data_IF_207526916523
#
_entry.id   IF_207526916523
#
_cell.length_a   1.000
_cell.length_b   1.000
_cell.length_c   1.000
_cell.angle_alpha   90.00
_cell.angle_beta   90.00
_cell.angle_gamma   90.00
#
_symmetry.space_group_name_H-M   'P 1'
#
loop_
_entity.id
_entity.type
_entity.pdbx_description
1 polymer ?
#
# COMPACT_ATOMS: atom_id res chain seq x y z
N UNK A 1 -24.96 -12.33 -18.71
CA UNK A 1 -25.28 -11.29 -17.82
C UNK A 1 -24.35 -9.91 -18.03
N UNK A 2 -24.86 -9.06 -18.26
CA UNK A 2 -23.88 -7.15 -18.31
C UNK A 2 -22.78 -7.64 -17.08
N UNK A 3 -21.76 -7.40 -17.13
CA UNK A 3 -20.71 -7.14 -16.14
C UNK A 3 -21.16 -5.78 -15.00
N UNK A 4 -21.36 -6.06 -13.90
CA UNK A 4 -21.17 -4.78 -13.19
C UNK A 4 -20.37 -3.94 -13.27
N UNK A 5 -21.03 -2.63 -12.83
CA UNK A 5 -20.32 -1.26 -13.44
C UNK A 5 -19.45 -0.57 -11.95
N UNK A 6 -18.50 -0.24 -11.39
CA UNK A 6 -17.94 0.12 -10.26
C UNK A 6 -17.93 1.86 -10.69
N UNK A 7 -17.87 2.74 -9.54
CA UNK A 7 -16.94 3.81 -9.93
C UNK A 7 -16.06 3.92 -8.49
N UNK A 8 -14.77 3.82 -8.86
CA UNK A 8 -13.64 3.59 -7.28
C UNK A 8 -12.88 5.07 -6.84
N UNK A 9 -13.52 5.29 -6.46
CA UNK A 9 -12.61 6.84 -5.48
C UNK A 9 -11.71 6.95 -4.39
N UNK A 10 -10.67 7.50 -4.99
CA UNK A 10 -9.52 7.59 -3.89
C UNK A 10 -8.91 9.13 -3.86
N UNK A 11 -8.29 9.68 -3.11
CA UNK A 11 -7.42 10.37 -3.28
C UNK A 11 -6.53 10.91 -3.76
N UNK A 12 -6.16 9.40 -4.69
CA UNK A 12 -5.26 9.45 -5.97
C UNK A 12 -3.74 8.67 -5.33
N UNK A 13 -3.90 8.35 -4.15
CA UNK A 13 -2.55 7.90 -3.40
C UNK A 13 -2.29 6.44 -4.11
N UNK A 14 -1.01 6.14 -4.79
CA UNK A 14 -0.70 4.42 -5.15
C UNK A 14 -1.54 3.40 -4.29
N UNK A 15 -1.16 3.57 -2.68
CA UNK A 15 -1.55 2.22 -2.11
C UNK A 15 -3.40 2.18 -2.11
N UNK A 16 -3.95 3.12 -1.89
CA UNK A 16 -5.82 3.29 -2.59
C UNK A 16 -6.15 2.73 -3.34
N UNK A 17 -5.58 3.54 -4.33
CA UNK A 17 -5.24 2.72 -5.87
C UNK A 17 -5.48 1.47 -5.90
N UNK A 18 -4.36 0.65 -5.40
CA UNK A 18 -3.85 -0.64 -5.52
C UNK A 18 -4.80 -1.49 -4.61
N UNK A 19 -5.55 -0.79 -3.63
CA UNK A 19 -6.65 -1.33 -3.11
C UNK A 19 -8.27 -1.48 -3.52
N UNK A 20 -8.49 -0.31 -4.25
CA UNK A 20 -9.51 -0.54 -4.85
C UNK A 20 -9.98 -0.93 -5.88
N UNK A 21 -8.89 -1.37 -6.97
CA UNK A 21 -8.69 -2.10 -8.23
C UNK A 21 -8.33 -3.33 -7.94
N UNK A 22 -7.52 -3.61 -6.62
CA UNK A 22 -7.62 -5.17 -6.37
C UNK A 22 -8.91 -5.67 -6.05
N UNK A 23 -9.63 -4.77 -5.03
CA UNK A 23 -11.18 -5.85 -5.20
C UNK A 23 -12.27 -5.67 -6.38
N UNK A 24 -12.07 -4.61 -7.23
CA UNK A 24 -12.83 -4.56 -8.43
C UNK A 24 -12.39 -5.60 -8.99
N UNK A 25 -11.14 -5.98 -9.32
CA UNK A 25 -10.22 -6.64 -9.81
C UNK A 25 -10.69 -8.33 -9.65
N UNK A 26 -11.09 -8.38 -8.20
CA UNK A 26 -11.48 -9.57 -7.85
C UNK A 26 -12.98 -9.89 -8.07
N UNK A 27 -13.63 -8.61 -7.35
CA UNK A 27 -15.16 -8.93 -7.44
C UNK A 27 -15.64 -9.48 -10.03
N UNK A 28 -14.46 -9.04 -10.30
CA UNK A 28 -14.46 -9.05 -11.76
C UNK A 28 -15.03 -8.11 -12.72
N UNK A 29 -15.64 -6.62 -11.79
CA UNK A 29 -16.24 -5.38 -12.47
C UNK A 29 -15.77 -4.79 -13.23
N UNK A 30 -16.57 -4.39 -14.17
CA UNK A 30 -16.14 -2.73 -15.53
C UNK A 30 -15.61 -1.99 -13.92
N UNK A 31 -14.85 -0.81 -14.51
CA UNK A 31 -14.64 0.26 -13.22
C UNK A 31 -14.17 1.47 -13.98
N UNK A 32 -14.57 2.64 -13.57
CA UNK A 32 -13.56 3.96 -13.72
C UNK A 32 -13.13 4.48 -12.66
N UNK A 33 -12.36 4.79 -12.35
CA UNK A 33 -11.46 5.75 -11.31
C UNK A 33 -11.53 7.11 -11.44
N UNK A 34 -11.86 7.64 -10.23
CA UNK A 34 -12.46 9.20 -9.96
C UNK A 34 -11.61 9.61 -9.14
N UNK A 35 -10.44 10.16 -8.83
CA UNK A 35 -9.95 11.00 -7.93
C UNK A 35 -10.83 12.05 -6.99
N UNK A 36 -10.89 11.81 -5.72
CA UNK A 36 -11.60 12.80 -5.02
C UNK A 36 -10.26 14.01 -4.74
N UNK A 37 -11.26 15.51 -4.97
CA UNK A 37 -11.02 16.72 -3.93
C UNK A 37 -11.66 17.17 -3.40
N UNK A 38 -11.24 17.92 -1.91
CA UNK A 38 -12.18 18.17 -0.93
C UNK A 38 -12.10 19.18 -1.34
N UNK A 39 -12.87 20.64 -0.72
CA UNK A 39 -12.64 21.75 -0.64
C UNK A 39 -11.74 22.05 0.74
N UNK A 40 -11.49 22.96 1.25
CA UNK A 40 -10.70 24.07 2.15
C UNK A 40 -11.97 23.48 3.52
N UNK A 41 -12.84 24.22 3.23
CA UNK A 41 -14.14 23.96 4.29
C UNK A 41 -13.79 22.41 4.97
N UNK A 42 -13.81 21.16 3.89
CA UNK A 42 -13.71 19.78 4.35
C UNK A 42 -12.14 19.16 4.98
N UNK A 43 -11.22 19.99 4.94
CA UNK A 43 -9.82 19.94 4.95
C UNK A 43 -9.93 20.16 6.59
N UNK A 44 -10.82 20.86 7.02
CA UNK A 44 -10.54 21.24 8.88
C UNK A 44 -11.23 20.64 9.23
N UNK A 45 -12.81 19.86 8.79
CA UNK A 45 -13.68 19.06 9.28
C UNK A 45 -13.05 17.58 9.48
N UNK A 46 -13.11 16.49 10.72
CA UNK A 46 -13.10 15.25 10.24
C UNK A 46 -14.71 14.88 9.81
N UNK A 47 -14.51 13.50 8.87
CA UNK A 47 -15.54 13.08 8.05
C UNK A 47 -16.85 12.60 9.13
N UNK A 48 -16.51 12.66 10.34
CA UNK A 48 -17.82 12.17 11.72
C UNK A 48 -18.86 13.84 11.38
N UNK A 49 -18.30 14.61 11.42
CA UNK A 49 -19.13 15.86 11.68
C UNK A 49 -18.85 16.77 10.30
N UNK A 50 -18.94 15.89 9.32
CA UNK A 50 -19.10 16.95 8.25
C UNK A 50 -19.87 16.29 7.15
N UNK A 51 -21.30 17.26 7.28
CA UNK A 51 -22.25 17.45 6.60
C UNK A 51 -21.84 16.34 4.96
N UNK A 52 -23.13 15.46 4.84
CA UNK A 52 -23.31 14.88 3.57
C UNK A 52 -23.87 15.35 2.09
N UNK A 53 -22.70 16.37 1.86
CA UNK A 53 -23.35 17.43 0.66
C UNK A 53 -22.25 17.36 -0.20
N UNK A 54 -22.41 18.37 -1.40
CA UNK A 54 -21.26 17.97 -2.69
C UNK A 54 -21.40 19.47 -2.29
N UNK A 55 -20.94 20.28 -1.08
CA UNK A 55 -20.14 21.16 -1.02
C UNK A 55 -19.16 21.44 -0.60
N UNK A 56 -19.16 20.07 -0.08
CA UNK A 56 -17.58 19.80 0.64
C UNK A 56 -16.23 18.87 -0.58
N UNK A 57 -16.84 19.15 -1.44
CA UNK A 57 -15.76 18.04 -2.70
C UNK A 57 -16.35 18.80 -3.61
N UNK A 58 -15.56 18.97 -4.61
CA UNK A 58 -15.53 19.55 -6.20
C UNK A 58 -16.69 18.44 -6.62
N UNK A 59 -17.11 18.76 -7.46
CA UNK A 59 -17.94 18.13 -8.43
C UNK A 59 -17.46 17.40 -9.59
N UNK A 60 -17.94 15.95 -9.65
CA UNK A 60 -17.38 15.40 -10.81
C UNK A 60 -18.64 14.64 -10.97
N UNK A 61 -18.25 14.06 -12.83
CA UNK A 61 -19.54 13.60 -13.50
C UNK A 61 -19.67 11.70 -13.08
N UNK A 62 -20.96 11.54 -12.71
CA UNK A 62 -21.19 10.27 -12.22
C UNK A 62 -21.52 9.74 -13.52
N UNK A 63 -21.35 8.30 -14.32
CA UNK A 63 -22.01 7.53 -14.76
C UNK A 63 -22.82 6.82 -14.00
N UNK A 64 -23.33 6.23 -15.14
CA UNK A 64 -24.65 5.00 -14.74
C UNK A 64 -23.60 3.44 -13.95
N UNK A 65 -23.80 3.33 -12.49
CA UNK A 65 -22.99 2.48 -11.87
C UNK A 65 -23.62 1.97 -11.13
N UNK A 66 -23.37 0.86 -10.41
CA UNK A 66 -24.21 -0.44 -9.55
C UNK A 66 -23.28 -0.38 -8.24
N UNK A 67 -22.40 -0.08 -8.30
CA UNK A 67 -21.06 0.20 -6.91
C UNK A 67 -20.28 1.25 -7.18
N UNK A 68 -20.33 1.38 -5.36
CA UNK A 68 -19.12 2.52 -5.37
C UNK A 68 -18.34 2.07 -4.77
N UNK A 69 -16.64 1.72 -4.47
CA UNK A 69 -15.68 0.88 -4.00
C UNK A 69 -14.83 2.67 -3.63
N UNK A 70 -14.85 3.30 -2.26
CA UNK A 70 -14.43 4.01 -1.74
C UNK A 70 -13.12 3.45 -0.96
N UNK A 71 -11.51 4.42 -1.12
CA UNK A 71 -10.47 4.20 0.57
C UNK A 71 -10.23 5.38 0.47
N UNK A 72 -9.91 5.55 1.93
CA UNK A 72 -9.18 6.82 2.40
C UNK A 72 -10.05 7.69 2.97
N UNK A 73 -9.50 8.50 3.59
CA UNK A 73 -10.56 9.71 4.51
C UNK A 73 -11.61 10.49 3.53
N UNK A 74 -10.59 11.18 2.27
CA UNK A 74 -11.24 11.95 1.72
C UNK A 74 -12.43 11.48 1.08
N UNK A 75 -12.74 10.42 0.47
CA UNK A 75 -13.23 9.56 -0.09
C UNK A 75 -14.92 9.02 0.44
N UNK A 76 -14.67 9.15 1.81
CA UNK A 76 -16.14 8.51 2.51
C UNK A 76 -17.37 10.14 2.29
N UNK A 77 -17.21 11.19 2.18
CA UNK A 77 -18.15 11.87 2.06
C UNK A 77 -18.85 11.67 0.63
N UNK A 78 -18.03 12.21 -0.24
CA UNK A 78 -18.09 11.61 -1.29
C UNK A 78 -18.95 10.19 -1.82
N UNK A 79 -18.76 9.30 -1.24
CA UNK A 79 -18.93 8.15 -1.65
C UNK A 79 -20.25 8.02 -0.58
N UNK A 80 -20.50 8.69 0.28
CA UNK A 80 -22.13 8.85 0.94
C UNK A 80 -23.41 9.45 0.25
N UNK A 81 -22.65 10.78 -0.65
CA UNK A 81 -23.25 11.44 -1.15
C UNK A 81 -23.97 10.76 -2.49
N UNK A 82 -23.18 10.20 -2.82
CA UNK A 82 -23.86 9.12 -4.02
C UNK A 82 -24.38 8.22 -4.04
N UNK A 83 -24.79 7.65 -2.88
CA UNK A 83 -25.29 6.18 -2.22
C UNK A 83 -26.24 6.93 -1.93
N UNK A 84 -26.70 8.28 -1.43
CA UNK A 84 -27.97 9.12 -0.64
C UNK A 84 -28.63 9.53 -2.17
N UNK A 85 -28.14 9.82 -3.22
CA UNK A 85 -28.52 10.96 -4.30
C UNK A 85 -28.21 10.08 -5.60
N UNK A 86 -28.60 8.84 -5.52
CA UNK A 86 -28.34 7.78 -6.51
C UNK A 86 -30.51 7.65 -6.80
N UNK A 87 -30.53 7.86 -8.28
CA UNK A 87 -31.87 7.63 -8.51
C UNK A 87 -32.00 5.91 -8.29
N UNK A 88 -31.02 5.24 -8.47
CA UNK A 88 -30.79 3.51 -8.36
C UNK A 88 -30.25 3.35 -6.96
N UNK A 89 -30.65 2.09 -6.50
CA UNK A 89 -29.92 1.56 -5.27
C UNK A 89 -28.58 1.06 -5.81
N UNK A 90 -27.83 2.03 -5.55
CA UNK A 90 -26.15 1.75 -5.77
C UNK A 90 -25.74 0.51 -4.01
N UNK A 91 -24.10 -0.35 -4.35
CA UNK A 91 -23.70 -0.92 -3.51
C UNK A 91 -22.27 0.29 -2.97
N UNK A 92 -22.81 0.30 -1.31
CA UNK A 92 -21.34 1.27 -1.47
C UNK A 92 -20.30 0.35 -0.24
N UNK A 93 -19.42 0.41 -1.20
CA UNK A 93 -18.38 -0.11 -0.24
C UNK A 93 -16.81 0.66 0.11
N UNK A 94 -16.69 0.56 0.79
CA UNK A 94 -15.26 1.67 1.85
C UNK A 94 -14.40 0.54 2.40
N UNK A 95 -12.85 0.68 1.71
CA UNK A 95 -11.59 0.39 2.41
C UNK A 95 -11.21 1.28 3.31
N UNK A 96 -10.90 0.50 4.38
CA UNK A 96 -10.22 1.33 5.67
C UNK A 96 -10.75 1.50 6.64
N UNK A 97 -10.72 1.79 7.92
CA UNK A 97 -12.17 2.90 8.90
C UNK A 97 -12.16 3.74 8.46
N UNK A 98 -13.39 4.44 7.82
CA UNK A 98 -14.33 5.58 7.35
C UNK A 98 -14.35 6.15 8.24
N UNK A 99 -14.48 6.12 9.84
CA UNK A 99 -13.99 7.10 10.92
C UNK A 99 -15.62 7.77 11.32
N UNK A 100 -16.59 7.40 10.47
CA UNK A 100 -17.75 7.68 10.74
C UNK A 100 -18.83 6.08 10.88
N UNK A 101 -20.03 6.39 11.46
CA UNK A 101 -20.82 5.28 11.61
C UNK A 101 -21.09 4.46 10.37
N UNK A 102 -20.43 2.93 10.53
CA UNK A 102 -20.41 1.95 9.80
C UNK A 102 -21.73 1.35 9.01
N UNK A 103 -22.68 1.82 9.38
CA UNK A 103 -23.95 1.50 9.31
C UNK A 103 -23.84 2.51 7.65
N UNK A 104 -23.49 3.21 7.62
CA UNK A 104 -23.99 4.17 6.26
C UNK A 104 -23.55 3.41 5.45
N UNK A 105 -22.58 2.29 5.28
CA UNK A 105 -22.04 1.65 3.80
C UNK A 105 -22.73 0.37 4.36
N UNK A 106 -22.87 -0.47 2.68
CA UNK A 106 -23.33 -1.56 2.69
C UNK A 106 -22.13 -2.65 3.33
N UNK A 107 -20.90 -2.31 3.11
CA UNK A 107 -19.54 -3.03 3.37
C UNK A 107 -18.95 -2.21 3.72
N UNK A 108 -17.72 -2.47 4.90
CA UNK A 108 -16.68 -1.78 5.41
C UNK A 108 -15.73 -2.97 5.16
N UNK A 109 -14.60 -2.93 4.44
CA UNK A 109 -12.90 -3.88 4.28
C UNK A 109 -12.22 -3.21 5.46
N UNK A 110 -11.83 -3.90 6.33
CA UNK A 110 -10.73 -3.43 7.41
C UNK A 110 -10.07 -4.36 7.30
N UNK A 111 -8.56 -4.09 7.60
CA UNK A 111 -7.36 -5.17 8.21
C UNK A 111 -7.83 -5.69 9.94
N UNK A 112 -7.53 -6.66 9.82
CA UNK A 112 -8.10 -7.11 11.29
C UNK A 112 -7.43 -6.29 11.79
N UNK A 113 -5.85 -6.21 12.17
CA UNK A 113 -5.38 -5.44 13.21
C UNK A 113 -6.25 -3.53 13.64
N UNK A 114 -7.20 -2.87 12.67
CA UNK A 114 -7.81 -2.57 12.75
C UNK A 114 -8.72 -2.75 14.32
N UNK A 115 -8.99 -3.74 14.24
CA UNK A 115 -9.96 -4.18 15.33
C UNK A 115 -11.49 -3.67 15.31
N UNK A 116 -12.00 -3.37 14.39
CA UNK A 116 -13.16 -3.18 13.74
C UNK A 116 -14.28 -4.50 13.83
N UNK A 117 -15.24 -4.03 14.56
CA UNK A 117 -16.08 -5.46 13.91
C UNK A 117 -17.66 -4.82 13.92
N UNK A 118 -18.50 -5.73 13.07
CA UNK A 118 -19.83 -5.29 12.73
C UNK A 118 -20.37 -6.17 11.48
N UNK A 119 -21.70 -6.27 11.46
CA UNK A 119 -22.26 -7.03 10.51
C UNK A 119 -22.21 -7.05 9.37
N UNK A 120 -21.65 -5.74 8.62
CA UNK A 120 -21.04 -5.29 7.07
C UNK A 120 -19.81 -4.76 7.50
N UNK A 121 -18.74 -5.35 8.51
CA UNK A 121 -17.54 -5.42 8.58
C UNK A 121 -17.12 -6.88 7.59
N UNK A 122 -15.89 -6.65 6.64
CA UNK A 122 -15.36 -7.76 5.69
C UNK A 122 -13.48 -7.71 6.49
N UNK A 123 -13.12 -8.32 7.66
CA UNK A 123 -11.97 -8.33 7.86
C UNK A 123 -10.55 -9.13 7.00
N UNK A 124 -9.69 -8.28 6.64
CA UNK A 124 -8.48 -8.89 5.62
C UNK A 124 -7.27 -9.02 6.68
N UNK A 125 -6.20 -9.66 6.52
CA UNK A 125 -5.28 -10.00 6.95
C UNK A 125 -4.10 -8.87 6.87
N UNK A 126 -4.40 -8.33 5.75
CA UNK A 126 -3.23 -7.37 5.05
C UNK A 126 -3.89 -6.19 4.25
N UNK A 127 -3.37 -5.41 3.96
CA UNK A 127 -3.55 -4.45 2.99
C UNK A 127 -4.29 -5.21 1.73
N UNK A 128 -5.39 -4.80 1.32
CA UNK A 128 -5.60 -5.29 -0.39
C UNK A 128 -4.84 -4.55 -1.28
N UNK A 129 -4.82 -5.28 -2.35
CA UNK A 129 -4.04 -4.79 -3.84
C UNK A 129 -3.97 -5.69 -4.75
N UNK A 130 -3.46 -4.60 -5.89
CA UNK A 130 -4.05 -5.52 -7.08
C UNK A 130 -3.47 -6.47 -7.40
N UNK A 131 -2.23 -7.06 -6.90
CA UNK A 131 -0.92 -7.93 -7.69
C UNK A 131 -1.63 -9.14 -7.78
N UNK A 132 -1.18 -9.82 -8.49
CA UNK A 132 -1.09 -11.18 -8.85
C UNK A 132 0.65 -11.73 -8.59
N UNK A 133 0.41 -13.25 -8.33
CA UNK A 133 1.55 -13.64 -8.55
C UNK A 133 2.26 -13.75 -10.25
N UNK A 134 0.99 -13.91 -10.87
CA UNK A 134 0.81 -14.12 -12.45
C UNK A 134 1.77 -12.94 -12.73
N UNK A 135 1.32 -11.50 -12.34
CA UNK A 135 1.91 -10.29 -12.60
C UNK A 135 3.82 -10.27 -12.66
N UNK A 136 4.16 -10.67 -10.85
CA UNK A 136 5.17 -10.97 -10.22
C UNK A 136 6.12 -11.85 -11.18
N UNK A 137 5.59 -12.62 -11.82
CA UNK A 137 6.44 -13.43 -12.22
C UNK A 137 5.99 -13.47 -13.94
N UNK A 138 5.14 -12.38 -14.57
CA UNK A 138 6.13 -11.98 -16.16
C UNK A 138 6.90 -11.32 -16.08
N UNK A 139 7.08 -10.76 -14.72
CA UNK A 139 8.00 -9.30 -15.18
C UNK A 139 9.52 -10.55 -14.30
N UNK A 140 9.53 -11.11 -14.44
CA UNK A 140 11.16 -11.90 -13.92
C UNK A 140 12.18 -11.21 -14.21
N UNK A 141 12.21 -11.29 -15.58
CA UNK A 141 13.15 -10.92 -16.92
C UNK A 141 13.67 -9.52 -16.67
N UNK A 142 12.93 -8.62 -16.20
CA UNK A 142 13.35 -7.22 -16.55
C UNK A 142 14.53 -6.59 -15.83
N UNK A 143 14.79 -7.42 -14.34
CA UNK A 143 15.84 -6.56 -13.88
C UNK A 143 17.21 -8.07 -14.38
N UNK A 144 17.13 -9.01 -14.96
CA UNK A 144 17.91 -10.12 -15.04
C UNK A 144 19.24 -9.87 -15.40
N UNK A 145 19.18 -8.60 -16.78
CA UNK A 145 20.19 -8.14 -17.07
C UNK A 145 21.45 -7.17 -16.23
N UNK A 146 20.78 -6.88 -15.22
CA UNK A 146 21.38 -5.68 -14.01
C UNK A 146 22.17 -6.84 -12.78
N UNK A 147 21.85 -8.05 -12.81
CA UNK A 147 22.01 -8.63 -11.69
C UNK A 147 22.81 -9.36 -11.57
N UNK A 148 23.73 -9.75 -10.77
CA UNK A 148 24.96 -10.97 -10.92
C UNK A 148 23.95 -12.45 -10.39
N UNK A 149 24.06 -13.09 -11.70
CA UNK A 149 23.43 -14.34 -11.66
C UNK A 149 23.99 -15.34 -10.78
N UNK A 150 25.34 -15.64 -10.13
CA UNK A 150 25.96 -16.01 -9.67
C UNK A 150 25.69 -15.93 -7.90
N UNK A 151 24.77 -14.49 -7.92
CA UNK A 151 24.72 -14.97 -6.51
C UNK A 151 23.10 -14.63 -6.44
N UNK A 152 22.95 -14.84 -5.13
CA UNK A 152 21.11 -14.86 -4.73
C UNK A 152 21.03 -13.27 -4.52
N UNK A 153 19.82 -13.04 -4.40
CA UNK A 153 19.48 -11.63 -3.79
C UNK A 153 18.68 -11.65 -3.15
N UNK A 154 18.93 -10.35 -2.24
CA UNK A 154 17.98 -9.48 -1.08
C UNK A 154 17.44 -8.77 -1.95
N UNK A 155 16.53 -8.37 -1.57
CA UNK A 155 15.39 -7.01 -2.06
C UNK A 155 15.03 -6.29 -0.98
N UNK A 156 15.84 -5.28 -0.73
CA UNK A 156 15.52 -3.73 0.21
C UNK A 156 14.15 -3.19 -0.48
N UNK A 157 12.98 -3.05 0.02
CA UNK A 157 12.12 -2.05 -0.66
C UNK A 157 11.94 -0.92 0.70
N UNK A 158 11.92 0.23 -0.24
CA UNK A 158 12.40 1.64 0.70
C UNK A 158 11.08 2.31 0.53
N UNK A 159 10.07 2.33 1.46
CA UNK A 159 8.74 3.23 1.88
C UNK A 159 9.03 4.57 1.63
N UNK A 160 8.84 5.55 3.03
CA UNK A 160 8.95 7.04 2.71
C UNK A 160 8.65 7.60 4.02
N UNK A 161 8.89 8.84 4.46
CA UNK A 161 8.37 9.58 5.51
C UNK A 161 7.06 9.24 5.37
N UNK A 162 5.87 9.84 6.76
CA UNK A 162 5.34 9.61 7.22
C UNK A 162 5.25 10.54 8.87
N UNK A 163 3.73 10.90 9.11
CA UNK A 163 3.45 11.31 10.57
C UNK A 163 4.48 10.54 11.81
N UNK A 164 4.88 9.01 11.49
CA UNK A 164 5.18 7.93 12.52
C UNK A 164 6.52 8.07 12.24
N UNK A 165 7.41 7.98 11.51
CA UNK A 165 8.46 7.78 10.56
C UNK A 165 9.03 8.41 9.96
N UNK A 166 10.86 8.94 10.42
CA UNK A 166 11.11 9.70 9.72
C UNK A 166 12.43 8.68 9.12
N UNK A 167 12.62 9.39 7.50
CA UNK A 167 13.48 8.91 7.29
C UNK A 167 14.86 10.06 7.12
N UNK A 168 15.70 9.82 8.19
CA UNK A 168 17.15 10.68 8.00
C UNK A 168 18.18 10.07 8.18
N UNK A 169 19.38 10.67 7.80
CA UNK A 169 20.51 9.81 7.36
C UNK A 169 20.82 8.75 8.57
N UNK A 170 21.09 8.91 10.03
CA UNK A 170 20.92 8.32 10.97
C UNK A 170 20.15 6.96 11.11
N UNK A 171 18.66 6.89 10.72
CA UNK A 171 17.99 5.99 10.46
C UNK A 171 18.13 5.22 9.42
N UNK A 172 18.64 5.67 8.16
CA UNK A 172 18.90 5.36 6.81
C UNK A 172 20.22 4.27 6.96
N UNK A 173 21.21 5.03 7.56
CA UNK A 173 22.53 4.25 7.67
C UNK A 173 22.36 2.82 8.77
N UNK A 174 21.46 2.87 9.88
CA UNK A 174 21.64 1.49 10.49
C UNK A 174 21.05 0.60 9.20
N UNK A 175 20.41 1.06 8.77
CA UNK A 175 19.30 -0.31 8.21
C UNK A 175 20.32 -0.54 6.67
N UNK A 176 21.29 0.33 6.10
CA UNK A 176 21.68 0.25 5.21
C UNK A 176 23.07 -1.06 5.59
N UNK A 177 23.57 -0.77 6.70
CA UNK A 177 25.04 -1.56 7.81
C UNK A 177 24.52 -2.44 7.72
N UNK A 178 23.21 -2.47 8.50
CA UNK A 178 22.71 -3.78 8.52
C UNK A 178 22.49 -5.06 7.49
N UNK A 179 22.19 -4.28 6.41
CA UNK A 179 21.63 -5.61 5.39
C UNK A 179 23.11 -5.53 4.81
N UNK A 180 24.19 -4.47 4.42
CA UNK A 180 25.15 -4.71 4.01
C UNK A 180 25.98 -5.92 4.50
N UNK A 181 26.19 -6.00 5.93
CA UNK A 181 26.85 -6.84 6.72
C UNK A 181 26.08 -8.26 6.54
N UNK A 182 24.91 -8.04 6.74
CA UNK A 182 24.26 -9.70 6.21
C UNK A 182 24.22 -10.43 4.79
N UNK A 183 24.38 -9.03 3.79
CA UNK A 183 24.34 -9.68 2.34
C UNK A 183 26.04 -9.86 2.28
N UNK A 184 26.98 -9.36 2.74
CA UNK A 184 28.56 -9.83 2.31
C UNK A 184 28.49 -11.11 3.18
N UNK A 185 27.99 -11.39 4.09
CA UNK A 185 28.56 -12.67 4.95
C UNK A 185 27.54 -14.01 4.57
N UNK A 186 26.79 -13.72 3.78
CA UNK A 186 25.85 -14.22 3.29
C UNK A 186 26.12 -14.91 1.22
N UNK A 187 26.59 -14.17 1.17
CA UNK A 187 27.31 -13.88 -0.40
C UNK A 187 25.97 -13.46 -1.36
N UNK A 188 25.70 -12.54 -0.93
CA UNK A 188 24.19 -11.97 -1.36
C UNK A 188 24.46 -10.76 -2.23
N UNK A 189 23.78 -10.18 -3.23
CA UNK A 189 23.79 -9.13 -3.86
C UNK A 189 22.28 -8.22 -3.96
N UNK A 190 22.49 -6.96 -3.12
CA UNK A 190 21.62 -6.55 -2.89
C UNK A 190 20.70 -5.50 -3.79
N UNK A 191 19.32 -5.43 -3.53
CA UNK A 191 18.41 -4.83 -4.81
C UNK A 191 17.88 -3.61 -4.02
N UNK A 192 17.74 -2.39 -4.85
CA UNK A 192 17.20 -1.14 -3.71
C UNK A 192 16.20 -1.14 -4.72
N UNK A 193 15.19 -0.98 -3.80
CA UNK A 193 14.21 0.14 -4.66
C UNK A 193 12.95 0.85 -4.02
N UNK A 194 13.06 2.35 -4.75
CA UNK A 194 12.21 2.91 -3.63
C UNK A 194 10.76 2.75 -4.33
N UNK A 195 9.87 3.53 -3.20
CA UNK A 195 8.89 4.17 -3.53
C UNK A 195 8.30 5.53 -3.63
N UNK A 196 7.19 5.67 -4.12
CA UNK A 196 6.64 7.23 -4.72
C UNK A 196 7.25 8.33 -2.99
N UNK A 197 7.32 7.60 -2.26
CA UNK A 197 7.38 8.61 -1.19
C UNK A 197 8.69 8.38 -0.24
N UNK A 198 9.54 7.78 -0.76
CA UNK A 198 11.33 7.63 -0.69
C UNK A 198 11.41 8.56 -0.71
N UNK A 199 12.64 9.68 -0.05
CA UNK A 199 13.10 11.34 -0.52
C UNK A 199 14.54 10.35 -1.43
N UNK A 200 14.68 11.69 -2.61
CA UNK A 200 15.81 11.96 -3.18
C UNK A 200 16.81 11.51 -2.67
N UNK A 201 17.08 12.18 -1.81
CA UNK A 201 18.80 12.40 -0.93
C UNK A 201 18.59 10.87 -0.35
N UNK A 202 18.07 10.29 0.18
CA UNK A 202 17.85 8.86 0.58
C UNK A 202 18.33 7.81 -0.76
N UNK A 203 17.77 7.73 -1.84
CA UNK A 203 18.04 7.14 -2.71
C UNK A 203 19.71 7.43 -3.50
N UNK A 204 19.81 8.77 -3.36
CA UNK A 204 21.62 9.06 -3.54
C UNK A 204 22.34 8.51 -2.43
N UNK A 205 21.91 8.91 -1.15
CA UNK A 205 22.38 7.92 -0.16
C UNK A 205 22.92 6.26 -0.11
N UNK A 206 21.90 5.55 -1.06
CA UNK A 206 22.13 4.29 -0.92
C UNK A 206 22.66 4.08 -2.33
N UNK A 207 22.69 4.70 -3.52
CA UNK A 207 23.50 4.45 -4.29
C UNK A 207 24.93 5.00 -4.33
N UNK A 208 25.63 5.96 -3.01
CA UNK A 208 26.80 6.06 -2.88
C UNK A 208 27.12 4.86 -1.80
N UNK A 209 25.98 4.54 -1.30
CA UNK A 209 26.48 3.87 0.08
C UNK A 209 26.84 2.35 -0.12
N UNK A 210 25.98 1.79 -1.28
CA UNK A 210 25.84 0.30 -1.77
C UNK A 210 27.03 -0.06 -3.32
N UNK A 211 27.39 0.96 -3.60
CA UNK A 211 28.19 0.89 -4.80
C UNK A 211 27.52 0.49 -6.07
N UNK A 212 29.11 0.28 -7.08
CA UNK A 212 28.08 -0.65 -8.13
C UNK A 212 28.26 -2.44 -7.65
N UNK A 213 28.61 -3.21 -7.03
CA UNK A 213 28.44 -4.44 -6.87
C UNK A 213 26.94 -4.60 -6.75
N UNK A 214 26.33 -2.96 -6.42
CA UNK A 214 24.57 -3.94 -5.91
C UNK A 214 23.69 -2.81 -6.62
N UNK A 215 22.28 -3.28 -7.24
CA UNK A 215 21.42 -2.40 -7.92
C UNK A 215 20.43 -1.66 -6.93
N UNK A 216 20.48 -0.76 -7.57
CA UNK A 216 19.95 0.64 -6.81
C UNK A 216 19.17 1.54 -7.78
N UNK A 217 18.15 1.31 -8.04
CA UNK A 217 17.16 1.81 -8.77
C UNK A 217 16.33 3.08 -8.18
N UNK A 218 17.05 3.84 -9.39
CA UNK A 218 17.17 5.46 -9.23
C UNK A 218 15.74 6.12 -8.81
N UNK A 219 14.83 5.67 -10.04
CA UNK A 219 13.44 6.15 -9.78
C UNK A 219 12.27 5.10 -9.80
N UNK A 220 11.40 4.86 -9.20
CA UNK A 220 9.87 4.53 -8.93
C UNK A 220 9.68 3.91 -10.41
N UNK A 221 9.99 2.69 -10.21
CA UNK A 221 9.58 1.76 -11.32
C UNK A 221 8.93 0.51 -11.15
N UNK A 222 7.41 0.04 -11.51
CA UNK A 222 7.03 -0.84 -11.28
C UNK A 222 7.33 -2.44 -12.14
N UNK A 223 7.62 -2.09 -12.98
CA UNK A 223 8.85 -3.50 -13.26
C UNK A 223 10.05 -3.60 -12.57
N UNK A 224 10.61 -2.67 -12.37
CA UNK A 224 11.39 -3.31 -11.67
C UNK A 224 10.68 -3.43 -10.30
N UNK A 225 10.00 -3.17 -9.62
CA UNK A 225 9.53 -3.86 -8.52
C UNK A 225 9.10 -4.84 -8.89
N UNK A 226 7.98 -5.31 -9.89
CA UNK A 226 7.69 -7.00 -9.87
C UNK A 226 8.84 -7.93 -9.99
N UNK A 227 9.95 -7.35 -11.05
CA UNK A 227 10.76 -8.19 -11.04
C UNK A 227 11.80 -8.54 -9.81
N UNK A 228 11.60 -7.86 -8.70
CA UNK A 228 12.76 -7.49 -7.56
C UNK A 228 11.98 -8.66 -6.71
N UNK A 229 10.32 -8.46 -6.44
CA UNK A 229 10.06 -9.27 -5.88
C UNK A 229 9.93 -10.42 -6.48
N UNK A 230 10.07 -10.93 -7.79
CA UNK A 230 10.40 -12.18 -8.43
C UNK A 230 11.33 -13.11 -8.19
N UNK A 231 12.79 -12.62 -8.43
CA UNK A 231 14.17 -12.95 -8.13
C UNK A 231 14.45 -12.82 -6.93
N UNK A 232 14.31 -11.68 -6.08
CA UNK A 232 15.03 -12.05 -4.87
C UNK A 232 14.87 -13.58 -3.87
N UNK A 233 15.28 -13.71 -3.34
CA UNK A 233 15.26 -15.00 -1.99
C UNK A 233 15.00 -14.42 -0.93
N UNK A 234 15.13 -13.25 -0.60
CA UNK A 234 15.33 -12.54 0.32
C UNK A 234 14.16 -10.94 0.38
N UNK A 235 13.62 -10.83 1.26
CA UNK A 235 12.35 -9.57 1.37
C UNK A 235 12.87 -8.70 2.29
N UNK A 236 13.21 -7.33 2.56
CA UNK A 236 13.20 -6.66 3.67
C UNK A 236 12.33 -5.56 3.21
N UNK A 237 11.47 -5.15 3.56
CA UNK A 237 10.28 -4.06 3.43
C UNK A 237 10.75 -3.23 4.69
N UNK A 238 10.74 -1.59 4.36
CA UNK A 238 10.50 -0.92 5.90
C UNK A 238 9.39 -1.12 6.25
N UNK A 239 9.23 -0.66 7.88
CA UNK A 239 8.11 -0.57 8.67
C UNK A 239 7.19 0.11 8.66
N UNK A 240 7.07 1.31 7.37
CA UNK A 240 6.33 2.46 7.29
C UNK A 240 4.95 2.28 6.25
N UNK A 241 5.13 0.87 6.12
CA UNK A 241 4.02 0.60 4.91
C UNK A 241 3.36 -0.77 4.98
N UNK A 242 2.45 -0.37 5.63
CA UNK A 242 1.64 -2.04 5.56
C UNK A 242 0.97 -2.38 4.20
N UNK A 243 0.84 -1.62 3.13
CA UNK A 243 0.56 -2.11 1.71
C UNK A 243 1.80 -3.09 1.38
N UNK A 244 3.03 -2.34 0.96
CA UNK A 244 4.24 -2.88 0.49
C UNK A 244 4.46 -4.59 1.25
N UNK A 245 4.13 -4.37 2.55
CA UNK A 245 4.82 -5.54 3.46
C UNK A 245 3.38 -6.57 2.74
N UNK A 246 2.17 -6.10 3.01
CA UNK A 246 1.26 -7.11 2.64
C UNK A 246 1.07 -7.58 1.03
N UNK A 247 2.02 -6.62 0.13
CA UNK A 247 2.40 -6.72 -1.32
C UNK A 247 3.34 -8.33 -1.49
N UNK A 248 4.39 -8.11 -0.35
CA UNK A 248 5.67 -8.53 -0.22
C UNK A 248 5.15 -10.28 0.12
N UNK A 249 3.97 -10.30 1.17
CA UNK A 249 3.58 -11.39 1.57
C UNK A 249 2.98 -12.29 0.77
N UNK A 250 2.24 -11.83 -0.15
CA UNK A 250 1.94 -12.77 -1.57
C UNK A 250 3.04 -13.25 -2.05
N UNK A 251 4.55 -13.18 -2.08
CA UNK A 251 4.87 -14.22 -2.55
C UNK A 251 5.86 -15.49 -1.70
N UNK A 252 5.20 -15.39 -1.18
CA UNK A 252 5.15 -16.81 0.38
C UNK A 252 7.11 -16.34 0.62
N UNK A 253 7.53 -15.81 0.26
CA UNK A 253 9.30 -15.65 0.66
C UNK A 253 9.60 -15.50 2.04
N UNK A 254 10.66 -15.18 2.50
CA UNK A 254 10.95 -14.45 3.41
C UNK A 254 10.78 -13.36 3.73
N UNK A 255 10.16 -12.57 4.70
CA UNK A 255 9.93 -11.57 4.43
C UNK A 255 10.44 -10.70 6.13
N UNK A 256 11.51 -9.67 5.59
CA UNK A 256 11.73 -9.08 7.21
C UNK A 256 11.75 -7.93 7.30
N UNK A 257 11.13 -7.43 8.44
CA UNK A 257 10.68 -6.04 8.33
C UNK A 257 12.00 -5.13 9.26
N UNK A 258 12.21 -4.23 8.02
CA UNK A 258 13.34 -3.24 8.87
C UNK A 258 12.68 -1.91 9.88
N UNK A 259 13.54 -2.01 10.82
CA UNK A 259 12.23 -1.31 11.75
C UNK A 259 13.25 0.29 11.67
N UNK A 260 12.20 1.67 11.67
CA UNK A 260 12.30 2.81 11.77
C UNK A 260 11.92 3.46 13.12
N UNK A 261 12.26 3.79 14.22
CA UNK A 261 11.76 4.21 15.50
C UNK A 261 10.85 5.78 14.94
N UNK A 262 10.11 5.09 16.29
CA UNK A 262 8.52 5.90 15.59
C UNK A 262 8.54 6.91 16.69
N UNK A 263 8.53 8.12 15.49
CA UNK A 263 7.82 9.66 16.98
C UNK A 263 6.95 9.67 17.24
N UNK A 264 5.93 8.48 17.28
CA UNK A 264 4.62 8.60 18.16
C UNK A 264 4.45 7.51 18.23
N UNK A 265 3.41 7.46 19.21
CA UNK A 265 2.80 6.09 19.11
C UNK A 265 2.54 5.25 18.20
N UNK A 266 3.29 4.23 17.31
CA UNK A 266 2.38 3.64 16.17
C UNK A 266 2.18 2.19 16.21
N UNK A 267 0.93 2.14 17.48
CA UNK A 267 0.19 0.72 17.84
C UNK A 267 -0.38 0.14 16.45
N UNK A 268 -0.95 0.52 15.82
CA UNK A 268 -1.92 0.11 14.69
C UNK A 268 -0.39 -0.66 13.85
N UNK A 269 0.61 -0.05 13.46
CA UNK A 269 1.44 -0.50 12.87
C UNK A 269 2.34 -1.72 13.70
N UNK A 270 2.48 -1.75 15.10
CA UNK A 270 2.93 -2.73 15.76
C UNK A 270 2.22 -4.02 15.28
N UNK A 271 0.59 -3.59 15.71
CA UNK A 271 -0.06 -4.99 15.77
C UNK A 271 -0.43 -5.43 14.41
N UNK A 272 -0.01 -4.63 12.98
CA UNK A 272 0.01 -5.20 11.78
C UNK A 272 1.23 -6.24 12.03
N UNK A 273 2.41 -5.74 12.14
CA UNK A 273 3.76 -6.37 12.17
C UNK A 273 3.31 -7.97 13.33
N UNK A 274 3.07 -7.69 14.26
CA UNK A 274 2.70 -8.53 15.15
C UNK A 274 1.63 -10.01 14.56
N UNK A 275 0.75 -9.24 14.28
CA UNK A 275 0.04 -10.38 12.88
C UNK A 275 0.59 -10.78 11.90
N UNK A 276 1.28 -10.17 10.87
CA UNK A 276 1.96 -10.86 10.15
C UNK A 276 3.12 -11.49 10.52
N UNK A 277 3.78 -11.37 11.91
CA UNK A 277 4.99 -12.29 12.24
C UNK A 277 4.12 -14.09 12.71
N UNK A 278 2.73 -13.33 13.56
CA UNK A 278 2.12 -14.93 14.06
C UNK A 278 1.57 -15.50 12.78
N UNK A 279 1.25 -15.27 11.97
CA UNK A 279 0.45 -15.92 10.93
C UNK A 279 2.02 -16.62 9.96
N UNK A 280 3.34 -16.00 10.16
CA UNK A 280 4.20 -16.35 9.50
C UNK A 280 4.44 -15.76 8.34
N UNK A 281 4.10 -14.96 7.99
CA UNK A 281 4.07 -14.18 7.06
C UNK A 281 5.33 -12.94 6.63
N UNK A 282 5.83 -13.07 7.86
CA UNK A 282 7.17 -12.16 7.83
C UNK A 282 8.30 -13.01 9.23
N UNK A 283 9.31 -12.61 8.74
CA UNK A 283 10.17 -13.36 9.62
C UNK A 283 11.04 -12.00 10.33
N UNK A 284 11.31 -12.18 11.79
CA UNK A 284 12.11 -11.66 12.33
C UNK A 284 12.07 -9.56 11.95
N UNK A 285 12.14 -8.84 13.10
CA UNK A 285 12.27 -7.55 12.93
C UNK A 285 13.85 -7.39 12.60
N UNK A 286 14.59 -6.54 11.68
CA UNK A 286 15.78 -6.47 11.70
C UNK A 286 15.90 -4.66 11.78
#
# INVERSE_FOLDING_TARGET
MSKLKGLLLTEGMHGMISQVEGLAKALGIDYIHQKVEINLLAKLLPPKITPISNLFFKKFTVPEIDLVISCGRKSVIPSLYLKKNSTKKIVNIHIQDPKVSLSNFDYVIVPEHDGLNGKNIISSKGALHYLTLKEIEKNHEYLSDKIDKNKQQILLILGGPNKYYKYDKKNMSRIFENIKGLAEKNNLQIIIIPSMRTPADTIDYANKFFGSENLVIQNVDKKAYLSGLSIAKFLVVTCDSTSMISEAALTGKPIYVAQIPSKRDDHRFRQFRDLFSKLNLSLIHI
#
